data_IF_124530824011
#
_entry.id   IF_124530824011
#
_cell.length_a   1.000
_cell.length_b   1.000
_cell.length_c   1.000
_cell.angle_alpha   90.00
_cell.angle_beta   90.00
_cell.angle_gamma   90.00
#
_symmetry.space_group_name_H-M   'P 1'
#
loop_
_entity.id
_entity.type
_entity.pdbx_description
1 polymer ?
#
# COMPACT_ATOMS: atom_id res chain seq x y z
N UNK A 1 31.50 2.94 10.87
CA UNK A 1 31.98 3.93 9.52
C UNK A 1 31.37 4.88 9.47
N UNK A 2 31.59 6.03 9.09
CA UNK A 2 29.87 6.92 8.89
C UNK A 2 29.99 6.74 7.48
N UNK A 3 28.58 6.67 7.07
CA UNK A 3 28.18 6.44 5.67
C UNK A 3 28.51 7.98 5.66
N UNK A 4 28.93 8.39 4.34
CA UNK A 4 29.43 9.37 3.92
C UNK A 4 27.58 10.30 3.03
N UNK A 5 26.69 10.08 3.07
CA UNK A 5 25.30 9.92 2.80
C UNK A 5 24.14 11.20 3.55
N UNK A 6 23.50 11.58 3.01
CA UNK A 6 22.21 12.72 4.31
C UNK A 6 21.82 11.16 4.37
N UNK A 7 20.78 10.84 5.35
CA UNK A 7 20.10 9.90 5.63
C UNK A 7 18.59 10.58 6.02
N UNK A 8 17.63 10.08 5.45
CA UNK A 8 16.62 10.84 6.30
C UNK A 8 15.17 9.20 6.67
N UNK A 9 14.57 9.91 7.79
CA UNK A 9 13.54 9.05 7.72
C UNK A 9 12.46 9.19 7.86
N UNK A 10 11.05 8.40 7.26
CA UNK A 10 10.01 8.83 6.79
C UNK A 10 8.92 7.89 8.07
N UNK A 11 8.20 8.56 8.24
CA UNK A 11 6.80 7.72 8.66
C UNK A 11 5.81 8.26 8.49
N UNK A 12 4.68 7.37 8.12
CA UNK A 12 2.96 7.71 7.39
C UNK A 12 2.53 6.35 8.09
N UNK A 13 1.11 7.07 8.69
CA UNK A 13 -0.22 6.53 9.40
C UNK A 13 -1.36 6.80 8.35
N UNK A 14 -1.65 6.21 7.70
CA UNK A 14 -3.33 6.23 7.28
C UNK A 14 -4.26 5.10 7.47
N UNK A 15 -5.61 5.87 7.41
CA UNK A 15 -6.94 5.32 8.55
C UNK A 15 -7.65 5.68 7.26
N UNK A 16 -8.61 4.25 7.06
CA UNK A 16 -9.91 4.58 6.48
C UNK A 16 -10.93 3.41 7.21
N UNK A 17 -12.19 4.55 7.61
CA UNK A 17 -13.03 3.63 8.24
C UNK A 17 -13.68 3.17 7.41
N UNK A 18 -14.74 1.77 7.90
CA UNK A 18 -15.63 1.20 7.00
C UNK A 18 -17.07 1.78 6.84
N UNK A 19 -16.73 3.13 7.36
CA UNK A 19 -18.39 3.70 7.19
C UNK A 19 -17.52 5.02 6.29
N UNK A 20 -16.63 5.02 5.88
CA UNK A 20 -15.69 6.32 5.47
C UNK A 20 -16.40 6.47 3.97
N UNK A 21 -16.54 5.40 2.75
CA UNK A 21 -17.33 4.93 1.50
C UNK A 21 -18.05 4.90 1.49
N UNK A 22 -19.14 4.51 2.51
CA UNK A 22 -20.57 4.14 2.24
C UNK A 22 -21.65 5.17 2.07
N UNK A 23 -22.50 5.21 1.15
CA UNK A 23 -23.50 6.26 0.75
C UNK A 23 -24.64 5.87 1.42
N UNK A 24 -25.33 6.73 1.94
CA UNK A 24 -26.57 6.79 2.31
C UNK A 24 -27.74 6.20 1.41
N UNK A 25 -27.19 7.06 -0.24
CA UNK A 25 -28.23 6.70 -1.13
C UNK A 25 -27.94 5.31 -1.90
N UNK A 26 -28.63 4.40 -1.98
CA UNK A 26 -27.76 2.81 -2.42
C UNK A 26 -27.71 2.96 -4.31
N UNK A 27 -27.80 3.90 -4.84
CA UNK A 27 -28.31 4.09 -6.08
C UNK A 27 -26.90 4.42 -6.66
N UNK A 28 -26.22 5.54 -5.25
CA UNK A 28 -25.02 6.44 -5.48
C UNK A 28 -23.44 5.25 -5.31
N UNK A 29 -22.55 4.72 -6.45
CA UNK A 29 -21.79 4.04 -5.83
C UNK A 29 -20.60 4.64 -6.18
N UNK A 30 -19.35 4.05 -5.40
CA UNK A 30 -17.87 4.82 -5.89
C UNK A 30 -17.32 4.43 -7.00
N UNK A 31 -18.12 3.76 -7.68
CA UNK A 31 -17.22 2.48 -8.76
C UNK A 31 -18.52 2.51 -9.86
N UNK A 32 -17.67 2.91 -11.54
CA UNK A 32 -18.20 2.58 -12.69
C UNK A 32 -17.73 2.14 -13.27
N UNK A 33 -18.51 1.11 -14.13
CA UNK A 33 -17.91 0.18 -14.98
C UNK A 33 -17.15 -0.72 -14.55
N UNK A 34 -17.09 -1.28 -13.31
CA UNK A 34 -16.11 -1.71 -12.41
C UNK A 34 -14.97 -1.05 -11.91
N UNK A 35 -14.63 0.32 -12.44
CA UNK A 35 -13.46 0.79 -11.98
C UNK A 35 -13.65 1.87 -10.47
N UNK A 36 -13.51 1.07 -9.31
CA UNK A 36 -13.63 1.32 -7.82
C UNK A 36 -12.48 3.11 -7.70
N UNK A 37 -12.17 2.75 -6.64
CA UNK A 37 -11.68 4.07 -5.95
C UNK A 37 -9.70 3.65 -5.94
N UNK A 38 -9.91 2.59 -6.66
CA UNK A 38 -8.38 2.12 -6.85
C UNK A 38 -8.07 1.57 -5.81
N UNK A 39 -9.10 1.19 -4.41
CA UNK A 39 -8.74 0.36 -3.95
C UNK A 39 -9.62 -0.72 -2.82
N UNK A 40 -9.04 -1.66 -3.00
CA UNK A 40 -10.46 -2.69 -2.79
C UNK A 40 -11.48 -2.90 -1.72
N UNK A 41 -10.63 -2.42 -0.72
CA UNK A 41 -11.52 -2.03 1.17
C UNK A 41 -11.74 -0.93 1.25
N UNK A 42 -12.34 -0.68 1.98
CA UNK A 42 -12.83 0.46 2.72
C UNK A 42 -12.79 0.48 4.33
N UNK A 43 -12.17 -0.25 4.92
CA UNK A 43 -11.83 -0.86 6.39
C UNK A 43 -10.33 -1.19 6.29
N UNK A 44 -9.52 0.08 6.56
CA UNK A 44 -8.17 -0.01 6.94
C UNK A 44 -7.25 0.73 7.46
N UNK A 45 -6.30 0.24 7.92
CA UNK A 45 -5.42 1.26 8.35
C UNK A 45 -3.64 0.68 8.15
N UNK A 46 -2.78 1.68 8.08
CA UNK A 46 -1.30 0.85 7.17
C UNK A 46 -0.35 1.85 7.94
N UNK A 47 0.56 2.02 8.58
CA UNK A 47 1.68 2.23 9.06
C UNK A 47 2.75 1.71 8.29
N UNK A 48 3.43 2.69 7.57
CA UNK A 48 4.79 2.47 6.87
C UNK A 48 6.32 3.36 7.29
N UNK A 49 6.90 3.44 8.04
CA UNK A 49 8.40 3.61 8.04
C UNK A 49 9.34 3.20 7.58
N UNK A 50 10.40 3.90 7.29
CA UNK A 50 11.37 3.50 6.95
C UNK A 50 12.97 4.46 7.01
N UNK A 51 13.78 4.54 5.73
CA UNK A 51 14.90 5.50 5.94
C UNK A 51 15.39 5.46 4.75
N UNK A 52 15.59 6.80 4.37
CA UNK A 52 16.37 6.72 2.61
C UNK A 52 17.66 6.85 2.85
N UNK A 53 18.57 6.38 2.41
CA UNK A 53 20.07 6.63 2.58
C UNK A 53 20.67 6.68 1.02
N UNK A 54 21.70 7.37 1.02
CA UNK A 54 22.38 7.73 0.01
C UNK A 54 23.51 7.21 -0.39
N UNK A 55 23.85 5.44 0.46
CA UNK A 55 24.87 5.03 0.12
C UNK A 55 25.50 5.07 -0.58
N UNK A 56 25.00 5.53 -2.01
CA UNK A 56 25.98 5.24 -3.24
C UNK A 56 25.56 6.33 -4.53
N UNK A 57 26.23 7.06 -4.98
CA UNK A 57 26.14 7.63 -5.95
C UNK A 57 25.59 7.27 -6.92
N UNK A 58 24.35 8.73 -6.76
CA UNK A 58 23.17 8.62 -8.43
C UNK A 58 22.20 7.00 -7.31
N UNK A 59 22.01 6.35 -6.80
CA UNK A 59 21.51 5.39 -5.82
C UNK A 59 20.69 5.51 -4.97
N UNK A 60 19.48 6.54 -4.83
CA UNK A 60 18.89 6.14 -3.59
C UNK A 60 18.28 4.62 -3.12
N UNK A 61 18.50 4.45 -2.57
CA UNK A 61 17.97 3.37 -1.75
C UNK A 61 17.44 3.32 -0.23
N UNK A 62 16.23 3.07 -0.07
CA UNK A 62 14.85 3.13 1.00
C UNK A 62 14.77 1.59 1.41
N UNK A 63 15.09 1.45 2.54
CA UNK A 63 14.97 0.62 3.49
C UNK A 63 13.33 0.88 4.27
N UNK A 64 12.50 0.00 4.23
CA UNK A 64 10.75 0.14 4.47
C UNK A 64 10.50 -0.77 5.63
N UNK A 65 9.40 -0.58 6.17
CA UNK A 65 8.75 -1.41 7.36
C UNK A 65 7.02 -0.86 7.14
N UNK A 66 6.20 -1.42 5.93
CA UNK A 66 5.13 -1.62 6.10
C UNK A 66 3.73 -2.35 6.96
N UNK A 67 3.09 -1.84 7.79
CA UNK A 67 2.13 -3.22 8.48
C UNK A 67 0.67 -2.27 8.11
N UNK A 68 -0.02 -3.39 7.54
CA UNK A 68 -1.66 -2.99 7.52
C UNK A 68 -2.47 -4.05 7.61
N UNK A 69 -3.39 -3.31 8.54
CA UNK A 69 -4.60 -4.34 8.74
C UNK A 69 -6.00 -4.03 8.13
N UNK A 70 -6.62 -5.01 7.73
CA UNK A 70 -7.79 -4.50 6.79
C UNK A 70 -8.64 -5.62 7.23
N UNK A 71 -9.87 -5.06 7.62
CA UNK A 71 -11.34 -5.41 7.16
C UNK A 71 -11.74 -6.30 6.41
N UNK A 72 -13.35 -6.92 6.87
CA UNK A 72 -13.76 -7.12 5.08
C UNK A 72 -14.90 -5.97 4.47
N UNK A 73 -14.76 -5.00 4.77
CA UNK A 73 -15.42 -3.81 4.72
C UNK A 73 -14.85 -3.55 3.09
N UNK A 74 -16.78 -3.63 2.52
CA UNK A 74 -16.31 -2.81 1.12
C UNK A 74 -17.42 -1.97 0.70
N UNK A 75 -16.82 -0.97 -0.09
CA UNK A 75 -17.61 0.72 -0.48
C UNK A 75 -19.27 0.50 -1.11
N UNK A 76 -19.03 -1.35 -1.66
CA UNK A 76 -20.38 -0.98 -2.23
C UNK A 76 -21.25 -1.64 -0.67
N UNK A 77 -21.23 -1.65 -0.39
CA UNK A 77 -22.12 -1.58 0.81
C UNK A 77 -22.93 -0.42 1.32
N UNK A 78 -24.30 -0.49 1.40
CA UNK A 78 -24.77 0.76 2.05
C UNK A 78 -24.46 1.70 3.24
N UNK A 79 -24.85 2.53 3.70
CA UNK A 79 -24.17 2.75 4.93
C UNK A 79 -25.31 2.85 6.02
N UNK A 80 -25.13 1.90 7.19
CA UNK A 80 -26.12 1.42 7.79
C UNK A 80 -27.59 2.09 8.27
N UNK A 81 -28.64 1.51 8.22
CA UNK A 81 -29.78 1.81 9.07
C UNK A 81 -29.93 2.67 10.25
N UNK A 82 -30.40 3.72 10.80
CA UNK A 82 -30.43 3.67 12.20
C UNK A 82 -30.63 2.65 13.32
N UNK A 83 -31.55 1.63 12.98
CA UNK A 83 -31.44 0.32 13.53
C UNK A 83 -30.25 -0.33 13.78
N UNK A 84 -28.90 -0.20 12.10
CA UNK A 84 -28.13 -1.32 12.97
C UNK A 84 -26.81 -0.70 13.34
N UNK A 85 -27.11 0.83 14.03
CA UNK A 85 -26.07 1.94 14.33
C UNK A 85 -25.02 1.03 15.60
N UNK A 86 -25.77 0.52 16.61
CA UNK A 86 -25.03 -0.02 17.60
C UNK A 86 -24.40 -1.27 17.34
N UNK A 87 -24.41 -2.40 16.07
CA UNK A 87 -24.18 -3.52 15.98
C UNK A 87 -23.08 -3.45 14.60
N UNK A 88 -22.82 -1.93 14.02
CA UNK A 88 -22.24 -1.84 12.99
C UNK A 88 -20.94 -1.02 13.23
N UNK A 89 -19.88 -2.24 12.98
CA UNK A 89 -18.56 -1.99 12.91
C UNK A 89 -17.98 -0.39 12.41
N UNK A 90 -17.44 0.13 13.52
CA UNK A 90 -16.95 1.42 13.01
C UNK A 90 -15.38 2.06 12.71
N UNK A 91 -14.72 1.05 13.12
CA UNK A 91 -13.31 0.47 12.34
C UNK A 91 -12.84 -0.54 11.02
N UNK A 92 -13.07 -1.80 11.60
CA UNK A 92 -12.96 -3.26 10.60
C UNK A 92 -14.31 -4.06 10.73
N UNK A 93 -14.80 -4.46 9.67
CA UNK A 93 -15.81 -5.22 9.64
C UNK A 93 -15.48 -6.74 9.52
N UNK A 94 -15.84 -7.50 10.11
CA UNK A 94 -15.39 -9.04 9.94
C UNK A 94 -14.06 -9.29 10.54
N UNK A 95 -13.19 -10.52 10.08
CA UNK A 95 -12.27 -10.71 10.24
C UNK A 95 -11.09 -10.57 9.54
N UNK A 96 -10.29 -9.57 10.69
CA UNK A 96 -8.97 -8.81 10.31
C UNK A 96 -8.27 -9.46 9.28
N UNK A 97 -7.49 -9.28 8.71
CA UNK A 97 -6.34 -9.13 7.70
C UNK A 97 -5.19 -8.62 7.91
N UNK A 98 -4.00 -9.04 8.53
CA UNK A 98 -2.94 -8.51 8.69
C UNK A 98 -1.59 -8.18 7.75
N UNK A 99 -1.22 -7.49 7.13
CA UNK A 99 0.05 -7.62 6.21
C UNK A 99 1.19 -6.62 6.28
N UNK A 100 2.12 -7.66 6.96
CA UNK A 100 3.44 -6.84 7.36
C UNK A 100 4.54 -7.25 6.36
N UNK A 101 4.90 -6.36 5.58
CA UNK A 101 6.08 -5.92 4.51
C UNK A 101 7.32 -5.36 5.23
N UNK A 102 8.38 -6.46 4.96
CA UNK A 102 9.59 -5.63 5.29
C UNK A 102 10.50 -5.35 3.54
N UNK A 103 10.74 -4.34 3.25
CA UNK A 103 11.53 -3.88 2.06
C UNK A 103 12.26 -2.88 1.65
N UNK A 104 13.01 -3.06 0.73
CA UNK A 104 14.61 -2.72 0.29
C UNK A 104 13.93 -2.00 -1.27
N UNK A 105 13.80 -0.72 -1.49
CA UNK A 105 13.17 -0.47 -2.75
C UNK A 105 15.14 0.47 -3.40
N UNK A 106 15.05 0.45 -4.63
CA UNK A 106 16.27 1.77 -5.17
C UNK A 106 16.04 1.82 -6.50
N UNK A 107 16.71 3.18 -7.11
CA UNK A 107 16.38 3.24 -8.38
C UNK A 107 18.11 4.05 -8.92
N UNK A 108 18.73 3.38 -9.55
CA UNK A 108 20.13 3.99 -10.41
C UNK A 108 19.71 4.48 -12.07
N UNK A 109 20.49 6.01 -12.13
CA UNK A 109 19.72 6.25 -13.33
C UNK A 109 21.58 6.23 -14.07
N UNK A 110 21.50 5.57 -15.25
CA UNK A 110 22.59 6.11 -16.06
C UNK A 110 23.16 6.21 -17.38
N UNK A 111 22.59 7.43 -18.01
CA UNK A 111 22.81 8.13 -18.76
C UNK A 111 21.22 7.77 -19.08
N UNK A 112 20.80 7.14 -20.15
CA UNK A 112 19.47 6.99 -20.71
C UNK A 112 18.99 6.02 -20.23
N UNK A 113 19.58 5.29 -19.40
CA UNK A 113 18.70 3.75 -18.71
C UNK A 113 18.53 3.85 -17.15
N UNK A 114 17.43 3.66 -16.77
CA UNK A 114 16.96 3.82 -15.05
C UNK A 114 16.60 2.19 -15.14
N UNK A 115 17.45 1.84 -14.17
CA UNK A 115 16.87 0.68 -13.32
C UNK A 115 16.47 1.21 -11.58
N UNK A 116 15.29 0.33 -11.69
CA UNK A 116 14.59 0.41 -10.21
C UNK A 116 14.09 -0.87 -9.83
N UNK A 117 14.43 -1.28 -8.44
CA UNK A 117 13.55 -2.40 -7.79
C UNK A 117 12.95 -1.83 -6.66
N UNK A 118 12.20 -3.10 -6.42
CA UNK A 118 11.90 -3.33 -4.75
C UNK A 118 11.52 -4.51 -4.22
N UNK A 119 12.11 -5.36 -3.54
CA UNK A 119 12.23 -6.62 -3.04
C UNK A 119 11.65 -6.90 -1.42
N UNK A 120 11.15 -7.51 -1.10
CA UNK A 120 11.06 -7.84 0.67
C UNK A 120 9.84 -9.21 0.75
N UNK A 121 9.48 -9.31 1.82
CA UNK A 121 9.15 -10.40 1.78
C UNK A 121 7.93 -10.19 2.88
N UNK A 122 6.44 -10.21 2.51
CA UNK A 122 5.63 -10.09 3.37
C UNK A 122 5.35 -11.17 4.27
N UNK A 123 4.62 -11.25 5.24
CA UNK A 123 3.90 -11.74 6.23
C UNK A 123 2.77 -11.32 6.74
N UNK A 124 1.54 -12.72 6.04
CA UNK A 124 -0.07 -11.95 6.24
C UNK A 124 -0.70 -12.86 7.49
N UNK A 125 -0.96 -12.60 8.19
CA UNK A 125 -2.03 -13.35 9.18
C UNK A 125 -3.52 -13.06 8.50
N UNK A 126 -4.54 -13.91 9.15
CA UNK A 126 -5.05 -14.22 8.50
C UNK A 126 -5.59 -13.94 7.10
N UNK A 127 -4.88 -14.56 6.44
CA UNK A 127 -4.74 -14.36 4.85
C UNK A 127 -6.29 -14.83 4.26
N UNK A 128 -6.34 -13.83 3.62
CA UNK A 128 -7.86 -14.30 2.82
C UNK A 128 -9.48 -13.96 3.89
N UNK A 129 -8.91 -13.25 4.95
CA UNK A 129 -9.98 -13.24 5.86
C UNK A 129 -10.15 -14.75 6.42
N UNK A 130 -9.76 -15.30 6.12
CA UNK A 130 -9.48 -16.75 6.99
C UNK A 130 -9.02 -16.78 8.40
N UNK A 131 -9.53 -16.81 9.82
CA UNK A 131 -9.07 -16.44 10.65
C UNK A 131 -8.07 -18.01 11.25
N UNK A 132 -6.72 -17.37 11.38
CA UNK A 132 -5.37 -18.44 11.74
C UNK A 132 -4.85 -19.18 10.74
N UNK A 133 -5.00 -18.27 9.09
CA UNK A 133 -4.88 -18.73 7.93
C UNK A 133 -3.26 -17.79 7.55
N UNK A 134 -2.29 -18.47 7.90
CA UNK A 134 -0.85 -17.46 7.62
C UNK A 134 -0.19 -17.79 6.64
N UNK A 135 0.41 -16.69 5.76
CA UNK A 135 0.99 -17.02 4.85
C UNK A 135 2.04 -16.20 4.86
N UNK A 136 3.42 -16.49 4.22
CA UNK A 136 5.15 -15.78 4.13
C UNK A 136 5.32 -16.05 2.70
N UNK A 137 5.44 -14.55 2.13
CA UNK A 137 6.06 -14.81 0.62
C UNK A 137 7.08 -13.86 0.60
N UNK A 138 8.14 -13.61 -0.40
CA UNK A 138 9.15 -12.99 -0.71
C UNK A 138 8.41 -12.67 -2.21
N UNK A 139 8.68 -11.36 -2.26
CA UNK A 139 8.41 -10.52 -3.68
C UNK A 139 9.08 -9.66 -3.85
N UNK A 140 9.50 -9.33 -5.29
CA UNK A 140 10.27 -8.33 -5.64
C UNK A 140 9.80 -8.07 -7.17
N UNK A 141 10.12 -6.63 -7.54
CA UNK A 141 9.23 -6.06 -8.71
C UNK A 141 11.25 -5.32 -9.06
N UNK A 142 11.55 -5.31 -11.02
CA UNK A 142 12.37 -4.36 -11.50
C UNK A 142 11.70 -3.71 -12.43
N UNK A 143 12.16 -2.42 -12.67
CA UNK A 143 11.52 -1.95 -13.66
C UNK A 143 13.09 -1.42 -14.53
N UNK A 144 12.95 -1.34 -15.84
CA UNK A 144 13.93 -0.97 -15.97
C UNK A 144 13.78 -0.03 -17.53
N UNK A 145 13.54 1.43 -17.67
CA UNK A 145 13.05 2.19 -18.64
C UNK A 145 14.80 2.88 -19.24
N UNK A 146 14.28 3.01 -20.29
CA UNK A 146 15.28 3.68 -21.37
C UNK A 146 14.10 4.99 -22.18
N UNK A 147 15.26 6.01 -21.93
CA UNK A 147 15.11 7.65 -22.41
C UNK A 147 15.97 7.86 -22.88
N UNK A 148 16.33 7.25 -24.63
CA UNK A 148 16.80 7.82 -25.68
C UNK A 148 16.88 9.46 -25.89
N UNK A 149 18.27 9.91 -25.69
CA UNK A 149 18.57 11.27 -26.01
C UNK A 149 17.86 12.12 -27.49
N UNK A 150 18.22 10.92 -28.05
CA UNK A 150 17.46 11.49 -29.84
C UNK A 150 15.94 11.34 -30.37
N UNK A 151 15.21 11.97 -29.33
CA UNK A 151 13.77 12.28 -29.51
C UNK A 151 13.58 13.32 -30.34
N UNK A 152 13.02 12.58 -31.82
CA UNK A 152 12.64 13.59 -32.67
C UNK A 152 11.77 14.45 -32.48
N UNK A 153 12.18 15.62 -32.85
CA UNK A 153 11.21 16.93 -32.68
C UNK A 153 10.43 16.57 -34.11
N UNK A 154 9.27 17.17 -33.37
CA UNK A 154 8.06 16.89 -34.90
C UNK A 154 8.10 18.53 -35.25
#
# INVERSE_FOLDING_TARGET
>A
MPLIGDQRWFASYTRVSNLAYRNKTPTETYEIFGVGLARGFSDYDEIKAGLDLALVPRTPLRLYAIHRRQGEGSYNIPFPLPADYATTPGMFSGVIMGVTRLGLSGASKWRDLELSGDVGVNHNTNDGHVTGATHTGFEGRVKLAIEPRWSISF
#
